data_IF_288262846884
#
_entry.id   IF_288262846884
#
_cell.length_a   1.000
_cell.length_b   1.000
_cell.length_c   1.000
_cell.angle_alpha   90.00
_cell.angle_beta   90.00
_cell.angle_gamma   90.00
#
_symmetry.space_group_name_H-M   'P 1'
#
loop_
_entity.id
_entity.type
_entity.pdbx_description
1 polymer ?
#
# COMPACT_ATOMS: atom_id res chain seq x y z
N UNK A 1 -15.02 -12.88 -24.32
CA UNK A 1 -13.79 -11.82 -24.05
C UNK A 1 -13.70 -10.55 -23.24
N UNK A 2 -14.29 -9.42 -23.35
CA UNK A 2 -14.90 -8.47 -22.57
C UNK A 2 -15.61 -8.87 -21.28
N UNK A 3 -16.51 -9.33 -21.49
CA UNK A 3 -16.99 -10.08 -20.21
C UNK A 3 -16.43 -11.01 -19.25
N UNK A 4 -15.56 -11.67 -19.91
CA UNK A 4 -14.79 -12.71 -19.25
C UNK A 4 -13.21 -11.60 -18.45
N UNK A 5 -12.68 -10.62 -19.01
CA UNK A 5 -12.13 -9.81 -18.63
C UNK A 5 -12.30 -8.88 -17.65
N UNK A 6 -13.53 -8.65 -17.41
CA UNK A 6 -14.50 -7.98 -16.64
C UNK A 6 -14.76 -8.72 -15.15
N UNK A 7 -15.13 -10.27 -15.51
CA UNK A 7 -15.32 -10.79 -14.26
C UNK A 7 -13.72 -11.04 -13.65
N UNK A 8 -12.64 -11.31 -14.04
CA UNK A 8 -11.48 -11.79 -13.89
C UNK A 8 -10.70 -10.10 -12.91
N UNK A 9 -11.23 -8.93 -13.40
CA UNK A 9 -11.06 -7.76 -12.68
C UNK A 9 -11.91 -7.76 -11.41
N UNK A 10 -13.04 -7.96 -11.68
CA UNK A 10 -13.80 -7.87 -10.53
C UNK A 10 -13.66 -8.92 -9.11
N UNK A 11 -13.10 -10.09 -9.93
CA UNK A 11 -12.43 -10.88 -8.93
C UNK A 11 -11.13 -10.77 -8.39
N UNK A 12 -10.48 -10.00 -8.70
CA UNK A 12 -9.16 -9.05 -8.34
C UNK A 12 -9.69 -8.52 -7.40
N UNK A 13 -10.38 -7.26 -7.83
CA UNK A 13 -10.77 -6.31 -6.80
C UNK A 13 -11.68 -6.67 -5.62
N UNK A 14 -12.47 -7.85 -5.82
CA UNK A 14 -13.10 -8.55 -4.47
C UNK A 14 -11.82 -9.13 -3.54
N UNK A 15 -11.04 -9.50 -4.18
CA UNK A 15 -9.98 -10.94 -3.43
C UNK A 15 -8.20 -10.40 -3.05
N UNK A 16 -8.26 -9.42 -3.56
CA UNK A 16 -6.95 -8.26 -3.64
C UNK A 16 -5.43 -8.99 -2.65
N UNK A 17 -5.83 -9.44 -1.49
CA UNK A 17 -4.86 -10.17 -0.97
C UNK A 17 -4.60 -11.58 -1.42
N UNK A 18 -5.01 -12.52 -1.81
CA UNK A 18 -5.16 -13.78 -2.44
C UNK A 18 -4.85 -13.96 -3.50
N UNK A 19 -5.09 -12.78 -4.80
CA UNK A 19 -4.83 -12.47 -6.01
C UNK A 19 -3.25 -12.56 -5.77
N UNK A 20 -2.64 -11.28 -4.82
CA UNK A 20 -1.48 -10.68 -4.78
C UNK A 20 -0.33 -12.02 -4.06
N UNK A 21 -0.96 -12.77 -3.12
CA UNK A 21 -0.12 -14.29 -2.53
C UNK A 21 -0.08 -14.68 -3.56
N UNK A 22 -1.38 -15.49 -4.21
CA UNK A 22 -0.93 -16.43 -5.41
C UNK A 22 -0.32 -16.30 -6.20
N UNK A 23 0.04 -15.19 -6.68
CA UNK A 23 0.97 -14.12 -7.66
C UNK A 23 2.42 -14.07 -7.03
N UNK A 24 2.98 -13.95 -5.67
CA UNK A 24 3.84 -14.09 -5.76
C UNK A 24 4.14 -15.22 -5.29
N UNK A 25 3.50 -16.41 -4.68
CA UNK A 25 4.37 -17.63 -4.83
C UNK A 25 4.35 -18.55 -6.34
N UNK A 26 3.53 -18.38 -7.19
CA UNK A 26 3.60 -18.41 -8.75
C UNK A 26 4.54 -18.26 -9.03
N UNK A 27 4.85 -16.93 -8.93
CA UNK A 27 5.88 -16.37 -9.93
C UNK A 27 7.37 -16.26 -8.93
N UNK A 28 7.57 -16.89 -7.58
CA UNK A 28 8.61 -16.71 -6.80
C UNK A 28 9.14 -14.93 -7.05
N UNK A 29 8.26 -14.20 -7.13
CA UNK A 29 8.91 -12.35 -6.52
C UNK A 29 8.67 -11.54 -5.47
N UNK A 30 9.28 -10.78 -5.12
CA UNK A 30 8.67 -10.05 -4.18
C UNK A 30 7.36 -9.32 -4.42
N UNK A 31 6.75 -8.75 -3.36
CA UNK A 31 5.73 -7.91 -3.73
C UNK A 31 5.94 -6.22 -2.73
N UNK A 32 5.88 -5.45 -3.63
CA UNK A 32 6.35 -3.82 -2.80
C UNK A 32 4.67 -2.89 -2.23
N UNK A 33 4.39 -2.69 -1.76
CA UNK A 33 3.39 -2.01 -1.30
C UNK A 33 3.78 -0.74 -1.64
N UNK A 34 2.80 -0.07 -2.26
CA UNK A 34 2.92 1.54 -2.33
C UNK A 34 1.75 2.12 -2.16
N UNK A 35 1.60 3.16 -1.51
CA UNK A 35 0.66 4.09 -1.02
C UNK A 35 0.37 5.34 -2.32
N UNK A 36 -0.66 4.98 -2.63
CA UNK A 36 -0.99 5.65 -4.19
C UNK A 36 -0.70 7.28 -4.55
N UNK A 37 -0.59 7.32 -5.69
CA UNK A 37 -0.48 8.28 -6.49
C UNK A 37 0.83 9.33 -6.80
N UNK A 38 1.66 8.70 -5.94
CA UNK A 38 3.37 8.79 -6.30
C UNK A 38 4.21 8.03 -5.71
N UNK A 39 3.69 6.57 -6.15
CA UNK A 39 4.66 5.72 -6.05
C UNK A 39 5.52 5.09 -7.08
N UNK A 40 6.76 4.89 -7.20
CA UNK A 40 7.79 4.63 -8.18
C UNK A 40 7.25 3.55 -8.57
N UNK A 41 6.51 3.02 -9.47
CA UNK A 41 5.70 1.28 -10.30
C UNK A 41 6.67 1.12 -10.98
N UNK A 42 7.41 1.97 -11.60
CA UNK A 42 8.26 1.55 -12.90
C UNK A 42 9.67 1.25 -12.72
N UNK A 43 9.96 1.46 -11.22
CA UNK A 43 11.49 1.35 -10.62
C UNK A 43 11.06 -0.84 -10.02
N UNK A 44 10.04 -0.23 -9.28
CA UNK A 44 9.52 -1.89 -8.69
C UNK A 44 9.64 -2.52 -9.61
N UNK A 45 8.85 -2.14 -10.98
CA UNK A 45 8.74 -3.22 -12.14
C UNK A 45 10.08 -3.77 -12.51
N UNK A 46 10.70 -3.01 -12.67
CA UNK A 46 12.21 -2.75 -13.47
C UNK A 46 13.18 -3.62 -12.75
N UNK A 47 12.76 -3.79 -11.35
CA UNK A 47 13.71 -4.57 -10.55
C UNK A 47 13.13 -6.10 -10.61
N UNK A 48 12.40 -6.52 -11.16
CA UNK A 48 11.70 -7.82 -11.16
C UNK A 48 10.71 -7.70 -9.69
N UNK A 49 10.29 -6.99 -9.27
CA UNK A 49 8.91 -7.01 -8.06
C UNK A 49 8.06 -6.59 -8.43
N UNK A 50 6.84 -7.00 -7.72
CA UNK A 50 5.36 -7.11 -7.64
C UNK A 50 5.08 -5.48 -7.08
N UNK A 51 5.16 -4.23 -8.31
CA UNK A 51 4.57 -3.05 -7.62
C UNK A 51 2.88 -3.57 -6.87
N UNK A 52 2.80 -3.30 -5.84
CA UNK A 52 0.93 -3.43 -5.16
C UNK A 52 0.39 -1.70 -4.65
N UNK A 53 -0.34 -1.52 -5.90
CA UNK A 53 -1.55 -0.10 -4.74
C UNK A 53 -1.81 0.01 -3.56
N UNK A 54 -1.64 0.44 -2.31
CA UNK A 54 -2.15 0.31 -1.30
C UNK A 54 -3.62 1.26 -1.23
N UNK A 55 -4.49 1.00 -2.20
CA UNK A 55 -5.81 1.92 -2.27
C UNK A 55 -6.94 1.46 -1.11
N UNK A 56 -6.49 0.80 -0.36
CA UNK A 56 -7.66 0.56 0.90
C UNK A 56 -8.68 -0.53 0.92
N UNK A 57 -9.35 -1.03 1.77
CA UNK A 57 -11.06 -1.46 1.42
C UNK A 57 -11.56 -0.86 1.25
N UNK A 58 -12.84 -2.13 1.25
CA UNK A 58 -14.19 -1.69 1.34
C UNK A 58 -14.88 -1.87 2.43
N UNK A 59 -15.66 -1.37 2.87
CA UNK A 59 -16.12 -1.62 4.54
C UNK A 59 -14.57 -2.09 5.61
N UNK A 60 -13.72 -0.77 5.49
CA UNK A 60 -13.41 -1.76 6.28
C UNK A 60 -12.83 -1.15 7.82
N UNK A 61 -13.38 -1.52 9.07
CA UNK A 61 -13.90 -0.92 10.26
C UNK A 61 -12.05 -0.47 11.15
N UNK A 62 -11.64 0.74 11.08
CA UNK A 62 -10.73 1.10 11.78
C UNK A 62 -11.29 1.09 13.03
N UNK A 63 -10.39 0.33 13.67
CA UNK A 63 -9.88 0.13 15.13
C UNK A 63 -8.40 0.12 15.99
N UNK A 64 -7.53 -0.19 15.18
CA UNK A 64 -6.21 0.09 15.71
C UNK A 64 -6.03 1.35 15.21
N UNK A 65 -5.99 1.74 14.10
CA UNK A 65 -5.47 2.71 13.39
C UNK A 65 -5.53 4.15 14.64
N UNK A 66 -6.68 3.78 15.19
CA UNK A 66 -7.42 5.13 16.14
C UNK A 66 -6.41 5.68 16.89
N UNK A 67 -5.13 4.49 17.48
CA UNK A 67 -4.56 4.92 18.53
C UNK A 67 -3.18 5.84 17.73
N UNK A 68 -3.18 5.73 16.72
CA UNK A 68 -2.32 6.70 15.89
C UNK A 68 -2.45 7.86 15.12
N UNK A 69 -3.86 7.68 14.59
CA UNK A 69 -4.79 8.77 13.91
C UNK A 69 -5.92 9.58 14.60
N UNK A 70 -6.01 10.79 14.54
CA UNK A 70 -6.88 11.54 15.22
C UNK A 70 -7.98 11.47 14.14
N UNK A 71 -9.72 11.07 14.45
CA UNK A 71 -10.31 11.16 13.56
C UNK A 71 -10.86 11.52 12.57
N UNK A 72 -10.31 13.07 12.22
CA UNK A 72 -9.69 13.74 11.18
C UNK A 72 -9.36 13.27 9.98
N UNK A 73 -8.66 12.53 10.23
CA UNK A 73 -7.15 12.71 9.48
C UNK A 73 -7.90 11.98 7.84
N UNK A 74 -7.62 11.84 6.80
CA UNK A 74 -7.81 11.05 5.43
C UNK A 74 -7.99 9.28 5.76
N UNK A 75 -9.15 9.56 5.60
CA UNK A 75 -9.60 7.66 5.05
C UNK A 75 -8.54 6.56 4.86
N UNK A 76 -8.18 7.29 3.73
CA UNK A 76 -7.06 5.99 2.85
C UNK A 76 -6.01 6.21 4.09
N UNK A 77 -5.46 7.56 4.92
CA UNK A 77 -4.54 6.90 5.61
C UNK A 77 -4.76 6.27 7.03
N UNK A 78 -5.92 6.08 7.39
CA UNK A 78 -6.61 4.82 8.61
C UNK A 78 -7.03 3.57 7.96
N UNK A 79 -7.33 3.84 6.54
CA UNK A 79 -7.51 2.26 6.25
C UNK A 79 -5.99 2.03 6.11
N UNK A 80 -4.82 2.30 5.34
CA UNK A 80 -3.72 1.36 5.01
C UNK A 80 -3.01 1.13 6.46
N UNK A 81 -3.43 1.97 7.17
CA UNK A 81 -2.30 1.98 8.45
C UNK A 81 -3.50 0.58 9.41
N UNK A 82 -4.52 0.83 9.73
CA UNK A 82 -5.12 -0.89 9.61
C UNK A 82 -5.14 -1.90 9.28
N UNK A 83 -4.91 -1.89 7.82
CA UNK A 83 -4.82 -3.16 7.31
C UNK A 83 -2.88 -3.53 6.92
N UNK A 84 -2.26 -2.40 7.94
CA UNK A 84 -0.93 -2.89 7.81
C UNK A 84 -0.84 -3.37 9.10
N UNK A 85 -1.22 -2.90 10.26
CA UNK A 85 -1.53 -3.20 11.71
C UNK A 85 -2.39 -4.80 12.00
N UNK A 86 -3.09 -4.89 11.36
CA UNK A 86 -3.96 -6.48 11.33
C UNK A 86 -3.63 -7.16 10.88
N UNK A 87 -2.05 -7.01 9.90
CA UNK A 87 -1.65 -8.38 8.90
C UNK A 87 -2.07 -8.61 7.97
N UNK A 88 -2.75 -7.16 7.15
CA UNK A 88 -3.41 -7.95 5.76
C UNK A 88 -2.58 -7.98 5.23
N UNK A 89 -1.68 -7.16 5.28
CA UNK A 89 -0.11 -6.61 3.85
C UNK A 89 0.67 -7.65 4.59
N UNK A 90 0.89 -8.63 5.44
CA UNK A 90 2.23 -9.30 5.70
C UNK A 90 2.31 -10.20 4.27
N UNK A 91 2.05 -10.01 3.32
CA UNK A 91 2.42 -10.83 2.30
C UNK A 91 3.63 -9.98 1.48
N UNK A 92 3.55 -8.57 2.01
CA UNK A 92 4.73 -7.61 1.08
C UNK A 92 6.18 -7.60 2.02
N UNK A 93 7.02 -7.17 1.01
CA UNK A 93 8.61 -7.57 1.72
C UNK A 93 8.71 -5.97 2.02
N UNK A 94 8.25 -5.17 1.40
CA UNK A 94 8.63 -3.59 2.13
C UNK A 94 6.79 -2.61 1.81
N UNK A 95 7.06 -1.44 1.83
CA UNK A 95 5.86 -0.41 1.82
C UNK A 95 6.75 1.02 1.18
N UNK A 96 6.48 1.21 0.11
CA UNK A 96 7.06 2.66 -0.52
C UNK A 96 5.60 3.65 0.25
N UNK A 97 6.09 4.79 0.67
CA UNK A 97 5.36 6.03 1.23
C UNK A 97 5.87 7.12 0.53
N UNK A 98 5.41 7.67 -0.25
CA UNK A 98 6.21 9.33 -0.50
C UNK A 98 5.91 10.16 0.18
N UNK A 99 6.82 11.06 0.42
CA UNK A 99 6.49 12.03 1.60
C UNK A 99 6.34 13.83 0.65
N UNK A 100 4.36 13.24 -0.01
CA UNK A 100 3.90 14.40 -0.76
C UNK A 100 3.09 14.96 -0.23
N UNK A 101 2.75 14.69 1.21
CA UNK A 101 1.59 15.86 1.95
C UNK A 101 1.86 15.46 2.94
N UNK A 102 1.32 16.20 4.08
CA UNK A 102 1.51 15.95 5.49
C UNK A 102 1.11 14.56 6.11
N UNK A 103 -0.25 14.70 5.41
CA UNK A 103 -0.93 12.70 5.92
C UNK A 103 -0.04 12.13 5.38
N UNK A 104 0.68 11.68 4.29
CA UNK A 104 1.55 10.70 4.19
C UNK A 104 2.72 10.70 4.82
N UNK A 105 3.51 11.88 5.40
CA UNK A 105 4.41 12.10 6.23
C UNK A 105 4.16 11.64 7.53
N UNK A 106 2.65 11.96 8.40
CA UNK A 106 2.44 11.50 9.53
C UNK A 106 1.92 9.74 9.25
N UNK A 107 1.63 9.40 8.09
CA UNK A 107 1.48 7.82 7.92
C UNK A 107 2.89 6.99 8.25
N UNK A 108 3.48 8.12 7.43
CA UNK A 108 5.37 7.01 7.61
C UNK A 108 5.66 7.21 9.01
N UNK A 109 5.57 7.82 9.73
CA UNK A 109 6.15 8.35 11.02
C UNK A 109 5.33 6.83 12.12
N UNK A 110 3.97 6.91 11.62
CA UNK A 110 3.04 5.72 12.37
C UNK A 110 3.48 4.57 12.12
N UNK A 111 3.64 4.22 10.62
CA UNK A 111 3.63 3.20 10.00
C UNK A 111 5.44 2.72 10.98
N UNK A 112 6.13 2.67 10.96
CA UNK A 112 7.28 2.91 11.30
C UNK A 112 7.37 2.64 12.94
N UNK A 113 6.61 3.10 13.37
CA UNK A 113 6.09 2.95 14.98
C UNK A 113 4.90 2.07 15.24
N UNK A 114 4.15 1.50 14.69
CA UNK A 114 3.65 0.58 14.71
C UNK A 114 3.53 -0.91 14.18
N UNK A 115 3.73 -0.64 12.87
CA UNK A 115 4.19 -1.91 11.94
C UNK A 115 5.67 -2.02 11.99
N UNK A 116 5.94 -3.21 12.76
CA UNK A 116 7.07 -3.72 12.92
C UNK A 116 7.68 -4.58 12.04
N UNK A 117 6.59 -5.49 11.11
CA UNK A 117 7.14 -6.43 10.43
C UNK A 117 7.18 -6.21 9.06
N UNK A 118 6.85 -4.80 8.65
CA UNK A 118 7.13 -4.82 7.04
C UNK A 118 7.84 -3.35 6.88
N UNK A 119 9.00 -3.27 6.52
CA UNK A 119 9.94 -2.23 5.98
C UNK A 119 8.73 -1.16 5.19
N UNK A 120 9.37 0.26 5.45
CA UNK A 120 8.84 1.38 5.51
C UNK A 120 10.22 1.66 4.36
N UNK A 121 10.05 2.20 3.16
CA UNK A 121 11.03 2.82 2.49
C UNK A 121 10.22 4.50 2.41
N UNK A 122 10.54 5.54 3.01
CA UNK A 122 10.41 6.85 2.82
C UNK A 122 11.04 7.42 1.64
N UNK A 123 10.16 7.98 0.35
CA UNK A 123 10.79 8.84 -0.78
C UNK A 123 10.11 9.98 -0.87
N UNK A 124 11.11 11.14 -0.66
CA UNK A 124 10.92 12.27 -0.56
C UNK A 124 11.00 12.52 -2.48
N UNK A 125 10.59 13.55 -2.84
CA UNK A 125 10.61 13.83 -4.54
C UNK A 125 11.33 15.09 -3.96
N UNK A 126 11.86 15.91 -5.28
CA UNK A 126 12.49 17.25 -5.23
C UNK A 126 11.23 18.22 -5.61
N UNK A 127 10.89 19.24 -4.08
CA UNK A 127 9.80 20.11 -4.36
C UNK A 127 11.03 20.99 -5.40
N UNK A 128 12.08 21.64 -6.03
CA UNK A 128 12.13 22.76 -6.32
C UNK A 128 12.22 23.19 -7.18
N UNK A 129 11.53 23.85 -8.01
CA UNK A 129 10.58 24.87 -9.31
C UNK A 129 11.56 25.50 -10.03
N UNK A 130 13.19 25.74 -9.75
CA UNK A 130 13.98 26.05 -10.06
C UNK A 130 14.68 25.20 -10.98
N UNK A 131 14.44 25.56 -11.96
CA UNK A 131 15.45 24.96 -13.39
C UNK A 131 16.76 25.82 -13.16
#
# INVERSE_FOLDING_TARGET
>A
MINEILKECEYIAKNPKKVVSEYIEKNNVKAIGMVPLFGPEELVDAAGMLPVGLWGGYNVEIDLAKQYFPAFCASLANIVMELGLNGTYNMLSAVIIPGMTDTLNSLSQNWRSGVKNIPLIFMVYPQNRKL
#
